data_IF_787367456059
#
_entry.id   IF_787367456059
#
_cell.length_a   1.000
_cell.length_b   1.000
_cell.length_c   1.000
_cell.angle_alpha   90.00
_cell.angle_beta   90.00
_cell.angle_gamma   90.00
#
_symmetry.space_group_name_H-M   'P 1'
#
loop_
_entity.id
_entity.type
_entity.pdbx_description
1 polymer ?
#
# COMPACT_ATOMS: atom_id res chain seq x y z
N UNK A 1 24.44 -46.76 -13.27
CA UNK A 1 24.35 -45.43 -13.82
C UNK A 1 24.57 -44.34 -12.86
N UNK A 2 25.56 -44.02 -12.82
CA UNK A 2 26.23 -43.11 -11.59
C UNK A 2 25.96 -41.70 -11.71
N UNK A 3 25.11 -41.02 -11.65
CA UNK A 3 25.41 -39.05 -11.38
C UNK A 3 26.36 -39.22 -10.51
N UNK A 4 27.41 -38.70 -10.97
CA UNK A 4 28.70 -38.37 -9.96
C UNK A 4 28.11 -36.78 -10.57
N UNK A 5 27.95 -35.64 -9.37
CA UNK A 5 27.18 -34.30 -10.12
C UNK A 5 28.67 -33.59 -9.87
N UNK A 6 29.16 -32.94 -10.95
CA UNK A 6 30.24 -32.39 -11.11
C UNK A 6 30.66 -31.43 -10.20
N UNK A 7 31.95 -31.48 -9.35
CA UNK A 7 31.65 -30.11 -8.46
C UNK A 7 31.18 -28.40 -8.77
N UNK A 8 31.14 -28.37 -10.18
CA UNK A 8 30.77 -27.05 -10.68
C UNK A 8 29.52 -27.35 -11.23
N UNK A 9 28.33 -27.97 -10.93
CA UNK A 9 27.32 -28.41 -10.76
C UNK A 9 26.82 -27.86 -9.63
N UNK A 10 27.13 -28.80 -8.62
CA UNK A 10 27.48 -28.90 -7.30
C UNK A 10 27.38 -27.26 -6.74
N UNK A 11 28.38 -26.63 -6.89
CA UNK A 11 28.34 -25.02 -7.06
C UNK A 11 27.61 -24.19 -7.42
N UNK A 12 27.34 -24.27 -8.17
CA UNK A 12 25.88 -23.89 -9.24
C UNK A 12 24.70 -23.75 -8.70
N UNK A 13 24.39 -25.22 -8.65
CA UNK A 13 23.20 -25.31 -7.29
C UNK A 13 23.12 -24.58 -6.30
N UNK A 14 24.28 -24.92 -5.61
CA UNK A 14 24.46 -23.97 -4.51
C UNK A 14 24.48 -22.67 -3.84
N UNK A 15 24.90 -21.92 -4.94
CA UNK A 15 25.03 -20.42 -5.72
C UNK A 15 23.59 -19.88 -5.69
N UNK A 16 22.61 -20.93 -6.58
CA UNK A 16 21.28 -20.57 -6.72
C UNK A 16 20.13 -20.78 -5.36
N UNK A 17 20.53 -21.93 -4.45
CA UNK A 17 20.02 -21.61 -3.51
C UNK A 17 20.30 -20.75 -2.72
N UNK A 18 21.55 -19.98 -3.06
CA UNK A 18 21.57 -19.32 -1.58
C UNK A 18 21.33 -17.52 -2.15
N UNK A 19 21.19 -17.65 -3.71
CA UNK A 19 20.17 -16.61 -4.66
C UNK A 19 18.75 -16.55 -4.19
N UNK A 20 18.57 -17.37 -3.82
CA UNK A 20 16.64 -17.60 -3.66
C UNK A 20 16.42 -17.42 -1.80
N UNK A 21 17.18 -17.59 -1.18
CA UNK A 21 17.46 -17.41 0.24
C UNK A 21 17.14 -16.05 0.96
N UNK A 22 18.04 -15.16 -0.63
CA UNK A 22 17.82 -13.73 0.02
C UNK A 22 16.47 -12.82 -0.48
N UNK A 23 15.61 -13.48 -0.91
CA UNK A 23 14.45 -12.87 -1.69
C UNK A 23 13.38 -12.99 -0.75
N UNK A 24 13.59 -12.22 0.39
CA UNK A 24 12.55 -11.93 1.39
C UNK A 24 12.33 -10.49 1.22
N UNK A 25 10.91 -9.84 0.83
CA UNK A 25 10.53 -8.23 0.71
C UNK A 25 9.53 -8.63 1.71
N UNK A 26 10.12 -7.53 2.30
CA UNK A 26 8.68 -7.39 3.34
C UNK A 26 8.12 -6.27 3.16
N UNK A 27 6.48 -6.20 2.36
CA UNK A 27 5.66 -5.49 1.86
C UNK A 27 5.17 -5.27 2.69
N UNK A 28 5.60 -3.68 3.21
CA UNK A 28 4.90 -2.93 4.29
C UNK A 28 3.32 -2.64 3.94
N UNK A 29 2.49 -3.13 4.99
CA UNK A 29 0.74 -2.58 4.49
C UNK A 29 0.52 -2.19 5.88
N UNK A 30 -0.34 -1.05 5.66
CA UNK A 30 -1.40 -0.52 6.39
C UNK A 30 -2.86 -0.50 6.50
N UNK A 31 -3.47 -0.68 7.99
CA UNK A 31 -5.13 -0.45 6.97
C UNK A 31 -5.37 0.66 7.66
N UNK A 32 -6.10 1.50 7.29
CA UNK A 32 -7.46 2.18 8.02
C UNK A 32 -8.51 2.16 7.95
N UNK A 33 -8.85 1.88 8.96
CA UNK A 33 -10.74 1.59 9.36
C UNK A 33 -10.93 2.52 9.81
N UNK A 34 -12.14 2.96 9.62
CA UNK A 34 -13.42 4.20 9.63
C UNK A 34 -14.43 3.29 10.83
N UNK A 35 -14.10 4.03 11.88
CA UNK A 35 -14.72 3.23 13.40
C UNK A 35 -15.72 4.86 13.56
N UNK A 36 -15.95 5.57 12.76
CA UNK A 36 -16.53 7.16 12.81
C UNK A 36 -18.06 6.72 12.42
N UNK A 37 -19.56 7.26 12.93
CA UNK A 37 -20.58 7.07 12.70
C UNK A 37 -21.06 7.45 11.45
N UNK A 38 -20.39 8.27 10.51
CA UNK A 38 -20.26 8.51 9.62
C UNK A 38 -18.96 8.25 8.24
N UNK A 39 -19.86 8.89 7.33
CA UNK A 39 -19.04 8.44 6.08
C UNK A 39 -17.40 9.25 6.36
N UNK A 40 -16.56 9.01 5.79
CA UNK A 40 -15.27 9.78 6.06
C UNK A 40 -14.47 9.18 4.54
N UNK A 41 -13.63 10.38 4.07
CA UNK A 41 -12.52 10.18 3.12
C UNK A 41 -11.16 10.04 3.24
N UNK A 42 -10.51 8.79 3.40
CA UNK A 42 -9.28 8.70 4.09
C UNK A 42 -8.08 9.10 2.83
N UNK A 43 -7.12 9.30 3.55
CA UNK A 43 -6.18 10.14 2.89
C UNK A 43 -4.83 9.53 3.25
N UNK A 44 -3.78 9.46 2.19
CA UNK A 44 -2.28 9.44 2.76
C UNK A 44 -1.73 10.17 1.54
N UNK A 45 -0.47 10.70 1.92
CA UNK A 45 1.04 10.77 1.10
C UNK A 45 2.26 10.21 1.42
N UNK A 46 2.63 9.45 0.60
CA UNK A 46 2.27 8.78 -0.33
C UNK A 46 1.04 7.71 -0.10
N UNK A 47 0.16 7.57 -1.19
CA UNK A 47 -1.01 6.73 -1.10
C UNK A 47 -2.42 6.75 -1.40
N UNK A 48 -2.26 8.21 -1.94
CA UNK A 48 -3.75 8.60 -2.27
C UNK A 48 -4.78 8.77 -1.71
N UNK A 49 -6.04 8.24 -1.41
CA UNK A 49 -7.20 8.90 -0.79
C UNK A 49 -8.55 7.80 -1.34
N UNK A 50 -9.63 7.19 -0.02
CA UNK A 50 -10.58 6.51 -0.86
C UNK A 50 -11.68 6.64 0.35
N UNK A 51 -13.45 6.75 -0.15
CA UNK A 51 -14.09 6.93 0.60
C UNK A 51 -14.23 5.25 1.36
N UNK A 52 -14.61 5.60 2.96
CA UNK A 52 -14.76 5.00 3.74
C UNK A 52 -16.22 5.22 4.29
N UNK A 53 -17.19 4.18 3.91
CA UNK A 53 -18.63 4.23 5.41
C UNK A 53 -18.05 3.53 6.75
N UNK A 54 -18.88 3.54 7.33
CA UNK A 54 -18.73 3.30 8.99
C UNK A 54 -18.39 1.73 8.70
N UNK A 55 -17.36 1.28 9.36
CA UNK A 55 -16.71 -0.01 9.50
C UNK A 55 -15.88 -0.56 8.60
N UNK A 56 -15.76 0.19 7.23
CA UNK A 56 -14.68 0.13 6.38
C UNK A 56 -13.71 0.04 6.05
N UNK A 57 -12.68 -0.75 5.99
CA UNK A 57 -11.19 -0.68 5.62
C UNK A 57 -10.45 -0.02 4.50
N UNK A 58 -10.11 0.32 4.42
CA UNK A 58 -8.43 0.33 3.15
C UNK A 58 -7.00 0.05 3.57
N UNK A 59 -6.28 -0.82 2.94
CA UNK A 59 -5.00 -1.68 3.07
C UNK A 59 -4.51 -0.98 1.74
N UNK A 60 -3.48 0.32 2.82
CA UNK A 60 -2.75 0.50 2.32
C UNK A 60 -1.14 -0.51 1.64
N UNK A 61 -0.91 -0.55 0.95
CA UNK A 61 0.05 -1.54 0.44
C UNK A 61 1.15 -0.56 -0.88
N UNK A 62 2.59 -1.08 -0.24
CA UNK A 62 4.09 -0.61 -1.10
C UNK A 62 4.40 0.74 -0.47
N UNK A 63 3.46 1.54 0.54
CA UNK A 63 3.72 2.66 1.34
C UNK A 63 5.34 2.48 1.70
N UNK A 64 6.31 3.29 1.37
CA UNK A 64 7.79 3.09 1.88
C UNK A 64 8.13 4.54 2.31
N UNK A 65 9.35 4.36 3.69
CA UNK A 65 9.24 5.54 3.97
C UNK A 65 8.51 6.41 4.30
N UNK A 66 8.71 7.78 4.83
CA UNK A 66 8.06 8.76 5.76
C UNK A 66 6.77 9.28 4.75
N UNK A 67 5.47 9.49 5.60
CA UNK A 67 4.19 9.36 5.29
C UNK A 67 3.17 10.48 5.70
N UNK A 68 1.85 10.73 5.45
CA UNK A 68 1.10 11.01 6.53
C UNK A 68 -0.29 10.35 6.07
N UNK A 69 -1.04 9.85 7.29
CA UNK A 69 -2.49 9.19 7.02
C UNK A 69 -3.15 10.08 8.21
N UNK A 70 -4.24 11.06 6.95
CA UNK A 70 -5.42 11.30 7.70
C UNK A 70 -7.01 11.55 7.21
N UNK A 71 -8.05 11.42 8.27
CA UNK A 71 -9.39 11.69 7.62
C UNK A 71 -9.91 12.66 6.95
N UNK A 72 -10.66 12.77 6.46
CA UNK A 72 -11.57 14.00 5.31
C UNK A 72 -12.84 13.92 5.78
N UNK A 73 -13.86 15.28 6.02
CA UNK A 73 -14.81 14.50 6.13
C UNK A 73 -15.74 15.71 5.45
N UNK A 74 -16.88 15.52 5.03
CA UNK A 74 -17.94 16.31 4.61
C UNK A 74 -17.63 16.64 2.83
N UNK A 75 -16.73 15.69 2.18
CA UNK A 75 -16.39 15.77 0.72
C UNK A 75 -17.29 15.60 -0.23
N UNK A 76 -17.66 15.78 -1.46
CA UNK A 76 -18.10 15.56 -2.56
C UNK A 76 -17.03 15.91 -3.81
N UNK A 77 -16.66 14.99 -4.19
CA UNK A 77 -16.43 14.37 -5.64
C UNK A 77 -16.81 14.22 -7.01
N UNK A 78 -16.61 15.00 -8.10
CA UNK A 78 -16.84 14.67 -9.61
C UNK A 78 -16.42 13.25 -9.84
N UNK A 79 -16.62 12.84 -11.18
CA UNK A 79 -16.77 11.25 -12.00
C UNK A 79 -15.32 11.68 -12.46
N UNK A 80 -14.42 12.87 -12.49
CA UNK A 80 -12.80 13.25 -13.17
C UNK A 80 -12.02 13.33 -10.93
N UNK A 81 -12.81 12.97 -10.07
CA UNK A 81 -11.58 12.93 -8.84
C UNK A 81 -11.53 14.05 -8.39
N UNK A 82 -11.86 15.38 -9.01
CA UNK A 82 -12.46 16.67 -8.43
C UNK A 82 -13.02 17.08 -7.57
N UNK A 83 -12.82 17.80 -6.59
CA UNK A 83 -13.87 18.00 -5.87
C UNK A 83 -13.40 19.15 -4.41
N UNK A 84 -13.99 19.07 -3.19
CA UNK A 84 -13.99 19.32 -2.14
C UNK A 84 -14.17 18.68 -0.57
N UNK A 85 -13.56 18.73 -0.12
CA UNK A 85 -13.51 18.36 1.78
C UNK A 85 -13.80 19.35 2.75
N UNK A 86 -14.46 19.33 3.98
CA UNK A 86 -14.59 20.44 4.58
C UNK A 86 -13.26 20.76 5.30
N UNK A 87 -12.88 19.46 5.44
CA UNK A 87 -11.92 19.59 6.49
C UNK A 87 -10.63 18.31 5.99
N UNK A 88 -9.14 18.55 6.47
CA UNK A 88 -8.39 17.92 5.72
C UNK A 88 -8.64 17.60 4.15
N UNK A 89 -8.90 18.92 3.61
CA UNK A 89 -8.90 18.60 1.91
C UNK A 89 -7.37 18.85 1.29
N UNK A 90 -7.22 18.32 0.19
CA UNK A 90 -5.90 18.21 -0.71
C UNK A 90 -5.53 18.40 -2.04
N UNK A 91 -6.01 20.26 -1.74
CA UNK A 91 -6.38 20.60 -2.89
C UNK A 91 -7.13 20.42 -3.89
N UNK A 92 -8.03 19.79 -3.46
CA UNK A 92 -9.83 19.77 -4.12
C UNK A 92 -9.30 17.86 -4.76
N UNK A 93 -8.77 17.30 -4.40
CA UNK A 93 -8.59 16.00 -5.09
C UNK A 93 -9.12 14.94 -4.42
N UNK A 94 -9.76 13.80 -5.04
CA UNK A 94 -9.74 12.66 -4.19
C UNK A 94 -8.70 11.54 -3.93
N UNK A 95 -7.44 11.67 -4.88
CA UNK A 95 -6.40 10.78 -4.37
C UNK A 95 -5.35 11.72 -4.43
N UNK A 96 -5.10 11.92 -3.04
CA UNK A 96 -3.97 12.80 -2.16
C UNK A 96 -2.97 12.22 -2.97
N UNK A 97 -2.38 13.37 -3.87
CA UNK A 97 -0.98 13.08 -4.84
C UNK A 97 0.76 13.16 -3.51
#
# INVERSE_FOLDING_TARGET
>A
MGLFPNLRDVFSFLLLLITLSFASSHATQREIRNTCAYTVWAAAYPGGGKQLKQGETWTLKNITGSGRIWGRTKCSFGGDGLGKCESGDCAGRLDCG
#
